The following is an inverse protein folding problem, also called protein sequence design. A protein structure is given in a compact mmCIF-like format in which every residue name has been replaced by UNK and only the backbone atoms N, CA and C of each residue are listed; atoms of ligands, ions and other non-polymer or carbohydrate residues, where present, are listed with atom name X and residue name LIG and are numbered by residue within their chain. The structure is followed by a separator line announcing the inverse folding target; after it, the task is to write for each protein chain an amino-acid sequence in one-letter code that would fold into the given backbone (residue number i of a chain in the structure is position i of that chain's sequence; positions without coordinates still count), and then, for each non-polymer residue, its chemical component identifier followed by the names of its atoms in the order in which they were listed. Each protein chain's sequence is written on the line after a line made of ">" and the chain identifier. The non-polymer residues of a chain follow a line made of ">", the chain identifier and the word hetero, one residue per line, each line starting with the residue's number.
data_IF_099003985777
#
_entry.id   IF_099003985777
#
_cell.length_a   1.000
_cell.length_b   1.000
_cell.length_c   1.000
_cell.angle_alpha   90.00
_cell.angle_beta   90.00
_cell.angle_gamma   90.00
#
_symmetry.space_group_name_H-M   'P 1'
#
loop_
_entity.id
_entity.type
_entity.pdbx_description
1 polymer ?
#
# COMPACT_ATOMS: atom_id res chain seq x y z
N UNK A 1 -9.77 25.14 -23.46
CA UNK A 1 -9.36 25.93 -24.95
C UNK A 1 -8.94 27.06 -24.97
N UNK A 2 -7.09 26.79 -24.78
CA UNK A 2 -6.26 28.13 -24.85
C UNK A 2 -6.98 28.39 -25.49
N UNK A 3 -7.12 30.03 -25.30
CA UNK A 3 -7.29 30.98 -26.48
C UNK A 3 -5.83 31.81 -26.82
N UNK A 4 -5.26 31.18 -27.92
CA UNK A 4 -4.00 31.41 -28.45
C UNK A 4 -3.63 33.08 -28.64
N UNK A 5 -3.38 33.95 -28.01
CA UNK A 5 -2.94 35.34 -28.19
C UNK A 5 -2.06 35.22 -28.79
N UNK A 6 -2.51 36.32 -30.25
CA UNK A 6 -1.35 36.12 -31.33
C UNK A 6 -0.51 37.55 -31.35
N UNK A 7 0.46 37.72 -30.96
CA UNK A 7 1.44 39.15 -31.21
C UNK A 7 1.28 40.03 -32.12
N UNK A 8 1.00 41.04 -31.68
CA UNK A 8 0.85 42.05 -33.20
C UNK A 8 1.92 42.03 -34.04
N UNK A 9 1.63 41.73 -35.56
CA UNK A 9 2.47 42.32 -36.49
C UNK A 9 3.27 43.34 -36.26
N UNK A 10 4.34 43.59 -36.91
CA UNK A 10 5.63 44.31 -36.89
C UNK A 10 4.74 45.83 -37.26
N UNK A 11 5.03 46.90 -36.98
CA UNK A 11 4.82 48.11 -37.64
C UNK A 11 5.75 48.58 -38.09
N UNK A 12 5.69 49.28 -39.25
CA UNK A 12 7.00 50.72 -39.72
C UNK A 12 6.57 52.02 -39.33
N UNK A 13 7.38 52.39 -38.39
CA UNK A 13 7.43 53.57 -37.86
C UNK A 13 7.62 54.49 -38.74
N UNK A 14 8.58 54.47 -39.72
CA UNK A 14 8.59 55.38 -41.10
C UNK A 14 7.71 55.78 -41.63
N UNK A 15 6.38 55.08 -41.31
CA UNK A 15 4.79 55.43 -42.25
C UNK A 15 3.73 55.55 -40.99
N UNK A 16 3.67 55.15 -39.68
CA UNK A 16 2.87 54.83 -39.20
C UNK A 16 2.29 56.16 -38.41
N UNK A 17 0.98 56.99 -38.27
CA UNK A 17 1.08 57.85 -37.45
C UNK A 17 1.44 57.39 -35.63
N UNK A 18 1.22 58.31 -34.77
CA UNK A 18 1.44 58.40 -33.60
C UNK A 18 0.34 57.75 -32.80
N UNK A 19 -1.09 57.46 -33.47
CA UNK A 19 -2.11 56.51 -33.20
C UNK A 19 -1.72 55.15 -33.00
N UNK A 20 -1.10 54.54 -34.73
CA UNK A 20 -1.32 53.52 -35.12
C UNK A 20 -0.13 53.03 -33.88
N UNK A 21 0.71 53.45 -33.64
CA UNK A 21 1.97 53.25 -32.76
C UNK A 21 1.52 52.98 -30.91
N UNK A 22 0.37 53.96 -31.20
CA UNK A 22 0.23 53.66 -29.68
C UNK A 22 -0.38 52.38 -29.66
N UNK A 23 -1.70 52.37 -30.65
CA UNK A 23 -2.28 50.72 -30.71
C UNK A 23 -2.09 49.64 -30.34
N UNK A 24 -0.48 49.92 -31.40
CA UNK A 24 0.46 48.89 -31.65
C UNK A 24 0.96 48.09 -30.25
N UNK A 25 1.71 48.88 -29.49
CA UNK A 25 2.40 48.93 -28.30
C UNK A 25 1.14 48.78 -26.77
N UNK A 26 -0.02 49.21 -27.15
CA UNK A 26 -1.46 48.65 -26.54
C UNK A 26 -1.70 47.28 -26.78
N UNK A 27 -1.36 46.52 -27.73
CA UNK A 27 -1.98 45.36 -28.31
C UNK A 27 -0.44 44.71 -27.65
N UNK A 28 0.70 44.57 -27.85
CA UNK A 28 1.99 44.43 -27.41
C UNK A 28 1.86 44.17 -25.84
N UNK A 29 1.43 44.64 -25.44
CA UNK A 29 1.21 45.21 -23.76
C UNK A 29 0.60 43.81 -23.18
N UNK A 30 -0.56 44.11 -23.88
CA UNK A 30 -2.02 43.00 -23.46
C UNK A 30 -1.43 41.61 -23.51
N UNK A 31 -1.22 41.31 -24.94
CA UNK A 31 -0.45 40.19 -25.19
C UNK A 31 0.12 39.65 -24.39
N UNK A 32 1.70 40.67 -24.33
CA UNK A 32 2.44 39.93 -23.34
C UNK A 32 2.10 39.67 -21.46
N UNK A 33 1.07 40.26 -21.17
CA UNK A 33 0.44 40.29 -20.12
C UNK A 33 -0.34 39.21 -20.21
N UNK A 34 -1.40 38.90 -21.04
CA UNK A 34 -2.12 37.73 -21.47
C UNK A 34 -1.38 36.54 -21.39
N UNK A 35 -0.09 36.25 -21.96
CA UNK A 35 0.40 35.11 -22.22
C UNK A 35 1.35 35.07 -20.70
N UNK A 36 1.91 36.16 -19.65
CA UNK A 36 2.30 35.63 -18.64
C UNK A 36 1.22 35.39 -17.36
N UNK A 37 -0.15 35.77 -17.52
CA UNK A 37 -1.01 34.94 -16.72
C UNK A 37 -1.33 33.66 -17.12
N UNK A 38 -1.66 33.32 -18.47
CA UNK A 38 -1.79 31.77 -18.75
C UNK A 38 -0.73 30.93 -18.44
N UNK A 39 0.91 31.55 -18.74
CA UNK A 39 2.08 30.74 -18.10
C UNK A 39 1.78 30.80 -16.42
N UNK A 40 1.55 31.19 -15.91
CA UNK A 40 1.82 31.66 -14.59
C UNK A 40 0.62 30.09 -13.91
N UNK A 41 -0.92 30.52 -14.52
CA UNK A 41 -1.83 29.86 -14.43
C UNK A 41 -1.95 28.29 -14.38
N UNK A 42 -1.07 27.83 -15.97
CA UNK A 42 -0.43 26.53 -15.96
C UNK A 42 0.56 25.83 -15.46
N UNK A 43 1.14 26.45 -14.73
CA UNK A 43 2.69 26.13 -13.81
C UNK A 43 1.54 26.13 -12.49
N UNK A 44 1.13 26.54 -12.17
CA UNK A 44 0.09 27.03 -10.88
C UNK A 44 -1.06 25.34 -10.57
N UNK A 45 -1.21 25.04 -11.74
CA UNK A 45 -2.11 23.58 -11.84
C UNK A 45 -1.33 22.61 -11.90
N UNK A 46 -0.05 22.34 -12.47
CA UNK A 46 0.45 21.15 -12.55
C UNK A 46 1.60 21.61 -11.09
N UNK A 47 1.51 22.46 -10.39
CA UNK A 47 1.96 22.28 -9.07
C UNK A 47 0.97 21.90 -8.19
N UNK A 48 -0.03 22.45 -8.45
CA UNK A 48 -1.38 21.45 -7.43
C UNK A 48 -1.21 20.09 -7.52
N UNK A 49 -1.12 19.45 -9.19
CA UNK A 49 -1.32 18.36 -9.03
C UNK A 49 -0.29 17.45 -8.76
N UNK A 50 1.12 17.84 -8.97
CA UNK A 50 2.34 17.55 -8.12
C UNK A 50 2.33 17.42 -6.79
N UNK A 51 1.40 18.72 -5.75
CA UNK A 51 1.21 18.58 -4.40
C UNK A 51 0.05 17.44 -4.25
N UNK A 52 -0.41 17.45 -4.82
CA UNK A 52 -1.67 16.25 -4.49
C UNK A 52 -0.92 14.75 -4.66
N UNK A 53 -0.22 14.45 -5.81
CA UNK A 53 0.32 13.41 -6.14
C UNK A 53 1.07 12.87 -4.90
N UNK A 54 2.12 13.79 -4.56
CA UNK A 54 3.02 13.84 -3.30
C UNK A 54 2.28 13.59 -2.39
N UNK A 55 1.36 14.18 -2.03
CA UNK A 55 0.56 13.86 -0.45
C UNK A 55 -0.13 12.27 -0.41
N UNK A 56 -0.73 11.89 -1.94
CA UNK A 56 -0.85 10.79 -2.27
C UNK A 56 -0.10 9.58 -1.68
N UNK A 57 1.06 9.79 -2.30
CA UNK A 57 2.45 9.07 -1.81
C UNK A 57 2.80 8.64 -0.32
N UNK A 58 2.60 9.80 0.10
CA UNK A 58 3.08 9.86 1.54
C UNK A 58 1.90 9.28 2.03
N UNK A 59 0.59 9.41 2.02
CA UNK A 59 -0.46 8.55 3.07
C UNK A 59 -0.15 6.96 2.25
N UNK A 60 0.04 6.74 1.17
CA UNK A 60 0.47 5.10 0.81
C UNK A 60 1.81 4.80 1.53
N UNK A 61 3.04 5.40 1.42
CA UNK A 61 3.91 4.73 2.36
C UNK A 61 3.56 4.47 4.02
N UNK A 62 2.65 5.81 4.83
CA UNK A 62 2.37 5.85 5.95
C UNK A 62 1.57 4.43 5.73
N UNK A 63 0.81 4.19 5.13
CA UNK A 63 -0.23 2.98 5.69
C UNK A 63 1.00 1.23 5.43
N UNK A 64 2.03 1.44 3.94
CA UNK A 64 2.37 0.13 3.86
C UNK A 64 3.43 0.39 4.89
N UNK A 65 3.72 1.03 5.74
CA UNK A 65 5.00 1.34 7.03
C UNK A 65 4.08 0.85 8.19
N UNK A 66 2.66 1.03 7.76
CA UNK A 66 1.91 0.45 9.37
C UNK A 66 1.23 -0.95 9.39
N UNK A 67 1.28 -1.37 7.75
CA UNK A 67 1.29 -2.94 7.41
C UNK A 67 2.64 -3.58 8.00
N UNK A 68 3.61 -3.15 7.19
CA UNK A 68 4.93 -3.75 8.38
C UNK A 68 4.98 -4.14 9.44
N UNK A 69 4.98 -2.71 10.19
CA UNK A 69 5.44 -3.27 11.38
C UNK A 69 4.20 -4.14 12.21
N UNK A 70 2.86 -4.36 12.04
CA UNK A 70 1.67 -5.15 12.26
C UNK A 70 2.59 -6.78 11.78
N UNK A 71 2.84 -6.62 10.77
CA UNK A 71 3.42 -7.90 10.69
C UNK A 71 4.77 -8.36 11.03
N UNK A 72 5.60 -7.61 11.66
CA UNK A 72 6.50 -8.03 12.41
C UNK A 72 5.96 -8.38 13.78
N UNK A 73 5.25 -7.25 14.23
CA UNK A 73 4.53 -7.48 15.88
C UNK A 73 3.72 -9.32 15.43
N UNK A 74 3.24 -9.71 14.60
CA UNK A 74 2.16 -10.99 14.09
C UNK A 74 3.44 -12.11 14.19
N UNK A 75 4.55 -11.84 13.64
CA UNK A 75 5.55 -13.11 13.40
C UNK A 75 6.24 -13.16 14.41
N UNK A 76 6.58 -11.87 15.70
CA UNK A 76 7.42 -12.18 16.91
C UNK A 76 5.75 -12.63 17.60
N UNK A 77 4.67 -12.45 17.54
CA UNK A 77 4.14 -13.06 18.42
C UNK A 77 3.70 -15.00 18.45
N UNK A 78 3.76 -15.08 17.24
CA UNK A 78 3.44 -16.86 16.51
C UNK A 78 5.19 -17.56 16.69
N UNK A 79 5.98 -17.11 17.26
CA UNK A 79 7.30 -17.36 17.50
C UNK A 79 6.94 -17.44 19.05
N UNK A 80 6.54 -16.68 19.93
CA UNK A 80 6.63 -16.73 21.09
C UNK A 80 5.48 -18.13 21.35
N UNK A 81 4.30 -18.01 21.07
CA UNK A 81 3.61 -19.59 21.07
C UNK A 81 4.16 -20.32 20.53
N UNK A 82 5.35 -20.60 19.52
CA UNK A 82 5.49 -21.44 18.79
C UNK A 82 6.65 -22.47 20.35
N UNK A 83 7.25 -21.30 21.19
CA UNK A 83 8.16 -21.42 21.90
C UNK A 83 7.67 -21.83 23.05
N UNK A 84 6.56 -21.24 23.61
CA UNK A 84 5.75 -21.71 24.51
C UNK A 84 5.06 -23.11 24.36
N UNK A 85 4.99 -23.38 23.24
CA UNK A 85 3.81 -24.69 22.67
C UNK A 85 5.14 -25.88 22.85
N UNK A 86 6.82 -25.98 22.23
CA UNK A 86 7.84 -26.78 22.42
C UNK A 86 8.05 -26.62 24.33
N UNK A 87 8.13 -25.42 24.92
CA UNK A 87 8.39 -25.87 26.79
C UNK A 87 7.28 -26.52 27.26
N UNK A 88 5.99 -26.47 26.58
CA UNK A 88 4.79 -27.23 27.56
C UNK A 88 5.03 -29.09 27.03
N UNK A 89 5.56 -29.05 25.87
CA UNK A 89 6.06 -30.37 25.37
C UNK A 89 7.18 -31.22 26.01
N UNK A 90 8.08 -30.15 26.06
CA UNK A 90 9.10 -30.47 27.00
C UNK A 90 8.94 -31.20 28.59
N UNK A 91 8.09 -30.42 28.89
CA UNK A 91 7.26 -30.60 30.52
C UNK A 91 6.43 -31.57 30.69
N UNK A 92 5.85 -32.23 29.85
CA UNK A 92 5.03 -33.26 29.49
C UNK A 92 5.64 -34.61 28.90
N UNK A 93 6.81 -35.19 29.09
CA UNK A 93 7.49 -36.20 28.25
C UNK A 93 6.50 -37.42 28.48
N UNK A 94 5.52 -37.77 29.64
CA UNK A 94 5.16 -39.19 30.25
C UNK A 94 3.94 -39.76 30.11
N UNK A 95 3.25 -39.18 28.78
CA UNK A 95 1.50 -39.77 28.72
C UNK A 95 1.45 -40.60 27.79
N UNK A 96 2.20 -40.71 27.08
CA UNK A 96 2.28 -41.88 26.18
C UNK A 96 3.09 -43.13 26.27
N UNK A 97 2.56 -43.96 27.16
CA UNK A 97 2.99 -45.49 27.25
C UNK A 97 2.01 -45.73 26.88
N UNK A 98 1.46 -46.96 25.71
CA UNK A 98 0.38 -47.60 25.80
C UNK A 98 0.31 -48.56 27.07
N UNK A 99 -0.78 -48.77 27.62
CA UNK A 99 -1.19 -49.39 28.52
C UNK A 99 -1.84 -50.89 28.34
N UNK A 100 -0.20 -52.28 27.84
CA UNK A 100 -1.40 -53.04 27.33
C UNK A 100 -1.92 -54.11 27.68
N UNK A 101 -3.11 -53.52 27.71
CA UNK A 101 -4.29 -54.49 28.73
C UNK A 101 -4.37 -55.96 28.05
N UNK A 102 -3.76 -57.00 28.83
CA UNK A 102 -3.74 -58.23 28.73
C UNK A 102 -4.81 -58.53 28.86
N UNK A 103 -5.78 -58.83 27.78
CA UNK A 103 -7.16 -59.91 28.11
C UNK A 103 -6.82 -61.25 28.13
N UNK A 104 -7.42 -61.38 29.32
CA UNK A 104 -7.38 -63.04 29.86
C UNK A 104 -8.07 -64.01 28.46
N UNK A 105 -7.52 -65.04 28.48
CA UNK A 105 -7.64 -66.27 27.18
C UNK A 105 -9.00 -66.90 27.74
N UNK A 106 -10.39 -67.00 27.27
CA UNK A 106 -11.21 -67.70 27.91
C UNK A 106 -10.37 -69.56 27.83
N UNK A 107 -10.42 -70.65 29.11
CA UNK A 107 -9.94 -71.86 29.16
C UNK A 107 -11.04 -72.41 28.53
N UNK A 108 -11.09 -73.15 27.24
CA UNK A 108 -11.61 -74.61 26.93
C UNK A 108 -11.57 -75.94 27.79
N UNK A 109 -12.85 -75.92 28.68
CA UNK A 109 -12.90 -77.01 29.68
C UNK A 109 -13.72 -77.85 28.89
N UNK A 110 -13.55 -79.26 27.82
CA UNK A 110 -14.06 -79.76 27.47
C UNK A 110 -13.03 -81.46 27.76
N UNK A 111 -13.91 -81.74 28.57
CA UNK A 111 -13.36 -83.16 28.84
C UNK A 111 -12.58 -83.93 29.84
N UNK A 112 -13.14 -84.74 30.62
CA UNK A 112 -12.78 -86.22 31.12
C UNK A 112 -12.91 -86.47 33.03
N UNK A 113 -14.26 -86.93 32.99
CA UNK A 113 -14.76 -88.21 33.31
C UNK A 113 -14.25 -88.96 34.68
N UNK A 114 -15.17 -89.20 35.49
CA UNK A 114 -15.18 -91.26 35.80
C UNK A 114 -15.27 -90.93 37.62
N UNK A 115 -16.57 -91.32 38.23
CA UNK A 115 -16.38 -92.51 39.37
C UNK A 115 -16.55 -92.34 40.50
N UNK A 116 -17.46 -93.03 41.33
CA UNK A 116 -17.24 -93.21 42.53
C UNK A 116 -18.06 -92.64 43.53
N UNK A 117 -18.97 -92.98 44.28
CA UNK A 117 -19.25 -94.52 45.11
C UNK A 117 -21.02 -94.72 45.26
#
# INVERSE_FOLDING_TARGET
>A
MSQQTTFPAPINLSTAGTDDILQWLVAAVTHVNQQAITDTQHFNTELAAAGAAVNSLQTSVNQLLALQVAQEEQAAQEEQVALVALEVQAVNPLQHQPLKLKWPHPTNLMGQNGKTQ
#
